data_IF_390365787682
#
_entry.id   IF_390365787682
#
_cell.length_a   1.000
_cell.length_b   1.000
_cell.length_c   1.000
_cell.angle_alpha   90.00
_cell.angle_beta   90.00
_cell.angle_gamma   90.00
#
_symmetry.space_group_name_H-M   'P 1'
#
loop_
_entity.id
_entity.type
_entity.pdbx_description
1 polymer ?
#
# COMPACT_ATOMS: atom_id res chain seq x y z
N UNK A 1 2.74 -8.54 28.61
CA UNK A 1 3.33 -8.36 27.62
C UNK A 1 3.27 -9.34 26.75
N UNK A 2 2.33 -9.71 26.50
CA UNK A 2 2.35 -11.15 25.81
C UNK A 2 2.16 -10.70 24.12
N UNK A 3 1.57 -9.21 24.46
CA UNK A 3 1.17 -8.87 22.96
C UNK A 3 2.18 -8.69 22.09
N UNK A 4 2.93 -7.80 23.29
CA UNK A 4 4.12 -6.99 22.62
C UNK A 4 5.72 -8.20 22.28
N UNK A 5 5.55 -9.51 23.12
CA UNK A 5 6.34 -10.16 22.52
C UNK A 5 5.90 -11.33 21.82
N UNK A 6 4.48 -11.01 21.98
CA UNK A 6 4.28 -11.33 19.94
C UNK A 6 4.57 -10.90 18.65
N UNK A 7 4.26 -9.38 18.55
CA UNK A 7 4.44 -8.55 18.10
C UNK A 7 5.86 -8.67 17.88
N UNK A 8 7.24 -8.32 18.51
CA UNK A 8 8.43 -8.69 18.31
C UNK A 8 8.68 -10.36 17.81
N UNK A 9 8.23 -11.67 18.31
CA UNK A 9 8.31 -12.23 17.15
C UNK A 9 8.03 -12.71 15.87
N UNK A 10 6.80 -12.20 16.22
CA UNK A 10 5.76 -12.42 14.47
C UNK A 10 6.36 -11.47 13.77
N UNK A 11 7.01 -10.66 14.04
CA UNK A 11 7.30 -9.30 13.35
C UNK A 11 5.80 -8.83 12.41
N UNK A 12 5.59 -8.08 11.46
CA UNK A 12 4.80 -7.28 10.50
C UNK A 12 3.67 -8.33 10.34
N UNK A 13 3.83 -9.42 10.27
CA UNK A 13 2.72 -10.35 9.75
C UNK A 13 1.36 -10.13 10.14
N UNK A 14 0.37 -9.83 9.15
CA UNK A 14 -1.46 -9.69 9.34
C UNK A 14 -1.73 -10.56 10.58
N UNK A 15 -1.59 -10.66 11.67
CA UNK A 15 -2.55 -11.11 12.66
C UNK A 15 -3.97 -10.94 12.70
N UNK A 16 -5.07 -12.24 12.39
CA UNK A 16 -5.85 -11.67 12.02
C UNK A 16 -6.52 -11.39 14.12
N UNK A 17 -7.61 -10.48 13.84
CA UNK A 17 -8.15 -9.35 14.92
C UNK A 17 -8.78 -10.71 16.15
N UNK A 18 -9.18 -11.41 15.68
CA UNK A 18 -9.68 -12.09 16.82
C UNK A 18 -8.19 -12.93 17.96
N UNK A 19 -7.30 -13.49 17.22
CA UNK A 19 -6.06 -13.71 18.11
C UNK A 19 -5.81 -12.41 18.68
N UNK A 20 -5.70 -11.07 18.03
CA UNK A 20 -5.04 -9.81 18.65
C UNK A 20 -6.10 -9.93 19.99
N UNK A 21 -7.29 -9.93 19.93
CA UNK A 21 -8.45 -9.63 20.50
C UNK A 21 -8.42 -10.49 21.71
N UNK A 22 -8.05 -11.70 21.48
CA UNK A 22 -8.02 -12.67 22.69
C UNK A 22 -6.70 -12.42 23.39
N UNK A 23 -5.53 -12.53 22.63
CA UNK A 23 -4.06 -12.07 23.79
C UNK A 23 -4.33 -10.94 24.32
N UNK A 24 -4.88 -9.51 24.36
CA UNK A 24 -5.37 -8.37 24.98
C UNK A 24 -5.99 -8.63 25.99
N UNK A 25 -7.47 -9.45 25.77
CA UNK A 25 -7.95 -9.72 26.99
C UNK A 25 -7.75 -10.40 28.02
N UNK A 26 -6.40 -11.97 27.60
CA UNK A 26 -5.89 -12.61 28.28
C UNK A 26 -5.05 -11.73 29.46
N UNK A 27 -3.99 -10.93 28.54
CA UNK A 27 -2.95 -10.18 28.86
C UNK A 27 -4.25 -9.14 30.39
N UNK A 28 -5.05 -8.66 29.81
CA UNK A 28 -5.56 -7.64 30.87
C UNK A 28 -6.15 -8.24 32.05
N UNK A 29 -7.05 -9.37 32.10
CA UNK A 29 -7.36 -10.77 32.96
C UNK A 29 -5.65 -10.88 33.89
N UNK A 30 -4.86 -11.21 33.02
CA UNK A 30 -3.43 -11.79 34.08
C UNK A 30 -3.06 -10.60 34.60
N UNK A 31 -2.85 -9.62 34.48
CA UNK A 31 -2.35 -8.21 34.98
C UNK A 31 -3.34 -7.87 35.69
N UNK A 32 -4.97 -7.64 36.22
CA UNK A 32 -5.92 -7.32 36.44
C UNK A 32 -5.69 -8.62 38.15
N UNK A 33 -5.48 -9.56 37.47
CA UNK A 33 -5.42 -10.65 38.90
C UNK A 33 -4.21 -10.91 39.49
N UNK A 34 -2.64 -9.88 39.18
CA UNK A 34 -1.87 -9.77 39.73
C UNK A 34 -1.89 -8.74 40.78
N UNK A 35 -2.80 -7.88 39.92
CA UNK A 35 -2.74 -6.06 41.17
C UNK A 35 -4.17 -6.60 42.51
N UNK A 36 -4.93 -7.65 41.77
CA UNK A 36 -5.82 -8.40 42.96
C UNK A 36 -5.03 -8.91 44.61
N UNK A 37 -4.10 -10.10 43.88
CA UNK A 37 -3.59 -10.14 44.53
C UNK A 37 -2.30 -9.63 45.38
N UNK A 38 -1.74 -8.16 44.79
CA UNK A 38 -0.82 -7.56 45.40
C UNK A 38 -1.34 -6.41 45.71
N UNK A 39 -2.63 -6.32 46.55
CA UNK A 39 -3.04 -5.24 47.49
C UNK A 39 -3.99 -4.41 46.29
N UNK A 40 -4.75 -5.00 45.81
CA UNK A 40 -5.87 -4.34 44.60
C UNK A 40 -5.77 -3.21 44.59
N UNK A 41 -7.03 -2.30 44.69
CA UNK A 41 -7.35 -1.19 43.95
C UNK A 41 -5.89 0.27 45.11
N UNK A 42 -5.39 -0.31 45.70
CA UNK A 42 -4.16 0.84 46.35
C UNK A 42 -2.73 0.66 45.77
N UNK A 43 -3.18 -0.46 44.74
CA UNK A 43 -1.75 -1.27 44.23
C UNK A 43 -1.45 0.41 42.95
N UNK A 44 -0.03 0.75 43.26
CA UNK A 44 0.05 1.92 42.18
C UNK A 44 0.86 0.86 40.27
N UNK A 45 0.61 -0.01 40.77
CA UNK A 45 1.14 -0.69 39.60
C UNK A 45 -0.68 -1.11 38.24
N UNK A 46 -1.46 -0.08 39.11
CA UNK A 46 -2.71 -0.51 38.33
C UNK A 46 -2.19 0.58 36.74
N UNK A 47 -1.61 1.78 36.93
CA UNK A 47 -1.13 2.24 35.46
C UNK A 47 -0.57 1.46 34.43
N UNK A 48 0.29 -0.05 34.88
CA UNK A 48 1.03 -0.88 33.93
C UNK A 48 -0.39 -1.28 32.67
N UNK A 49 -1.70 -1.53 33.53
CA UNK A 49 -3.10 -1.40 32.73
C UNK A 49 -3.44 -0.47 31.46
N UNK A 50 -2.67 0.29 31.07
CA UNK A 50 -2.65 1.54 30.36
C UNK A 50 -1.58 0.91 29.03
N UNK A 51 -0.28 -0.01 29.29
CA UNK A 51 0.29 -0.55 28.22
C UNK A 51 -0.17 -1.54 27.00
N UNK A 52 -1.39 -2.80 27.57
CA UNK A 52 -1.52 -3.43 26.69
C UNK A 52 -2.86 -2.91 26.38
N UNK A 53 -3.44 -1.73 27.05
CA UNK A 53 -5.06 -0.85 26.71
C UNK A 53 -4.55 0.09 25.36
N UNK A 54 -3.17 0.17 25.41
CA UNK A 54 -2.86 1.14 24.29
C UNK A 54 -2.41 0.81 22.91
N UNK A 55 -1.76 -0.38 22.96
CA UNK A 55 -1.66 -1.45 22.19
C UNK A 55 -2.65 -2.35 21.23
N UNK A 56 -3.80 -2.56 22.35
CA UNK A 56 -4.97 -2.78 21.72
C UNK A 56 -5.87 -2.11 21.00
N UNK A 57 -5.88 -0.63 21.88
CA UNK A 57 -6.55 0.52 20.43
C UNK A 57 -5.87 0.60 19.32
N UNK A 58 -4.29 0.82 19.11
CA UNK A 58 -3.77 0.52 18.13
C UNK A 58 -3.30 -0.31 17.27
N UNK A 59 -3.95 -1.83 17.50
CA UNK A 59 -3.94 -2.54 16.43
C UNK A 59 -5.07 -3.15 16.29
N UNK A 60 -6.22 -3.12 17.33
CA UNK A 60 -7.53 -3.75 17.09
C UNK A 60 -8.72 -2.62 16.14
N UNK A 61 -9.48 -3.09 15.58
CA UNK A 61 -10.64 -2.22 14.53
C UNK A 61 -11.10 -1.42 15.90
N UNK A 62 -12.00 -0.40 15.89
CA UNK A 62 -12.23 1.03 16.72
C UNK A 62 -13.31 -0.58 17.32
N UNK A 63 -14.12 -0.90 17.26
CA UNK A 63 -15.35 -1.65 18.08
C UNK A 63 -14.92 -2.48 18.71
N UNK A 64 -13.94 -3.28 18.87
CA UNK A 64 -13.09 -4.02 19.21
C UNK A 64 -12.05 -3.31 20.23
N UNK A 65 -11.56 -2.17 20.31
CA UNK A 65 -11.00 -1.76 20.91
C UNK A 65 -11.70 -0.60 22.20
N UNK A 66 -12.74 -0.82 21.49
CA UNK A 66 -14.23 -0.24 23.16
C UNK A 66 -14.31 -1.34 23.74
N UNK A 67 -14.38 -2.31 23.78
CA UNK A 67 -14.40 -3.72 24.73
C UNK A 67 -13.56 -3.71 25.35
N UNK A 68 -11.99 -3.33 25.09
CA UNK A 68 -11.01 -3.63 25.85
C UNK A 68 -11.02 -2.49 27.09
N UNK A 69 -11.25 -1.44 26.75
CA UNK A 69 -11.77 0.17 27.01
C UNK A 69 -12.66 -0.37 28.23
N UNK A 70 -13.99 -0.92 27.96
CA UNK A 70 -14.85 -1.42 28.82
C UNK A 70 -14.61 -2.45 29.99
N UNK A 71 -14.00 -3.51 29.62
CA UNK A 71 -13.33 -4.46 30.32
C UNK A 71 -12.22 -3.75 30.91
N UNK A 72 -11.08 -3.00 30.84
CA UNK A 72 -10.48 -2.38 31.30
C UNK A 72 -10.72 -1.61 32.87
N UNK A 73 -11.72 -1.02 32.49
CA UNK A 73 -12.60 -0.20 33.41
C UNK A 73 -13.05 -0.98 34.31
N UNK A 74 -14.24 -1.56 33.76
CA UNK A 74 -14.72 -2.36 34.64
C UNK A 74 -14.03 -3.35 35.49
N UNK A 75 -12.96 -3.81 35.62
CA UNK A 75 -11.67 -4.76 36.08
C UNK A 75 -11.03 -3.65 37.32
N UNK A 76 -10.69 -2.41 36.99
CA UNK A 76 -10.28 -1.63 37.50
C UNK A 76 -11.43 -1.22 38.52
N UNK A 77 -12.72 -1.31 38.23
CA UNK A 77 -13.42 -0.76 39.22
C UNK A 77 -13.99 -1.62 40.12
N UNK A 78 -14.23 -2.87 39.51
CA UNK A 78 -13.66 -4.29 40.69
C UNK A 78 -13.39 -4.38 41.62
N UNK A 79 -12.10 -3.60 41.52
CA UNK A 79 -11.22 -4.13 42.58
C UNK A 79 -11.45 -2.97 43.84
N UNK A 80 -12.03 -2.15 43.93
CA UNK A 80 -12.45 -1.29 44.36
C UNK A 80 -13.70 -2.22 45.70
N UNK A 81 -14.42 -3.24 45.64
CA UNK A 81 -15.06 -4.27 46.32
C UNK A 81 -14.45 -4.83 47.33
N UNK A 82 -12.87 -5.29 46.68
CA UNK A 82 -12.16 -6.20 47.95
C UNK A 82 -11.75 -4.55 48.92
N UNK A 83 -12.78 -5.63 50.38
CA UNK A 83 -11.79 -4.78 51.19
C UNK A 83 -10.54 -4.57 51.95
N UNK A 84 -10.14 -3.50 52.47
CA UNK A 84 -8.95 -2.94 52.91
C UNK A 84 -8.89 -3.73 54.23
N UNK A 85 -7.86 -4.46 54.31
CA UNK A 85 -7.77 -5.24 55.73
C UNK A 85 -6.65 -4.36 56.44
N UNK A 86 -7.25 -3.86 57.94
CA UNK A 86 -6.35 -3.09 58.51
C UNK A 86 -6.74 -1.63 59.61
N UNK A 87 -6.32 -1.45 60.03
CA UNK A 87 -7.27 -0.61 61.23
C UNK A 87 -6.81 1.17 60.34
N UNK A 88 -6.69 1.23 59.42
CA UNK A 88 -6.48 2.87 58.50
C UNK A 88 -6.98 2.57 57.47
N UNK A 89 -8.39 1.71 57.44
CA UNK A 89 -8.88 1.19 55.94
C UNK A 89 -9.89 2.72 55.33
N UNK A 90 -9.88 3.84 56.09
CA UNK A 90 -10.77 5.01 55.31
C UNK A 90 -10.38 5.65 54.13
N UNK A 91 -8.18 5.90 55.03
CA UNK A 91 -7.57 6.47 53.76
C UNK A 91 -7.24 5.77 52.90
N UNK A 92 -7.14 4.49 53.25
CA UNK A 92 -6.14 3.41 52.33
C UNK A 92 -7.71 3.25 50.95
N UNK A 93 -8.94 3.64 51.26
CA UNK A 93 -10.14 3.21 50.96
C UNK A 93 -10.15 4.61 49.74
N UNK A 94 -9.70 5.58 50.10
CA UNK A 94 -10.12 6.95 49.57
C UNK A 94 -8.87 7.14 48.64
N UNK A 95 -7.47 6.80 49.04
CA UNK A 95 -6.70 6.76 47.86
C UNK A 95 -6.47 6.24 46.85
N UNK A 96 -7.31 4.02 47.41
CA UNK A 96 -7.74 3.42 45.80
C UNK A 96 -8.88 3.66 45.29
N UNK A 97 -9.75 4.73 45.46
CA UNK A 97 -10.47 5.70 44.96
C UNK A 97 -10.08 6.48 43.39
N UNK A 98 -9.18 7.71 44.40
CA UNK A 98 -8.17 8.25 43.62
C UNK A 98 -7.14 7.82 42.45
N UNK A 99 -7.19 6.28 42.79
CA UNK A 99 -5.99 5.70 41.63
C UNK A 99 -6.94 5.20 40.63
N UNK A 100 -8.36 4.15 40.67
CA UNK A 100 -9.17 3.97 39.84
C UNK A 100 -9.75 5.13 39.07
N UNK A 101 -10.25 6.50 39.77
CA UNK A 101 -10.56 7.84 39.13
C UNK A 101 -9.80 8.29 38.05
N UNK A 102 -8.97 7.53 38.39
CA UNK A 102 -7.25 8.66 38.01
C UNK A 102 -7.07 7.81 36.36
N UNK A 103 -7.45 6.44 36.73
CA UNK A 103 -7.21 5.58 35.79
C UNK A 103 -7.98 5.53 34.74
N UNK A 104 -9.06 5.81 35.42
CA UNK A 104 -10.32 6.01 33.97
C UNK A 104 -10.26 7.10 33.20
N UNK A 105 -10.14 8.39 33.65
CA UNK A 105 -9.66 9.36 33.14
C UNK A 105 -8.64 9.42 32.22
N UNK A 106 -7.26 8.86 32.86
CA UNK A 106 -5.98 8.71 31.76
C UNK A 106 -6.48 7.59 30.13
N UNK A 107 -6.78 6.73 30.88
CA UNK A 107 -7.95 5.83 29.62
C UNK A 107 -8.49 6.51 28.83
N UNK A 108 -9.55 7.37 29.60
CA UNK A 108 -10.39 8.08 28.17
C UNK A 108 -9.78 8.91 27.46
N UNK A 109 -8.91 9.58 28.17
CA UNK A 109 -7.92 10.77 27.32
C UNK A 109 -7.07 10.02 26.42
N UNK A 110 -6.60 9.16 26.54
CA UNK A 110 -5.88 8.25 25.96
C UNK A 110 -6.28 7.92 24.67
N UNK A 111 -7.67 7.18 25.09
CA UNK A 111 -8.57 6.45 23.61
C UNK A 111 -9.30 7.86 22.94
N UNK A 112 -9.46 8.57 23.59
CA UNK A 112 -9.83 10.45 22.53
C UNK A 112 -8.69 10.64 21.72
N UNK A 113 -7.79 10.96 22.12
CA UNK A 113 -6.29 11.32 21.13
C UNK A 113 -6.20 9.89 20.18
N UNK A 114 -6.04 8.57 20.45
CA UNK A 114 -5.64 7.81 19.71
C UNK A 114 -6.76 7.93 18.37
N UNK A 115 -8.14 7.78 18.87
CA UNK A 115 -9.39 8.12 18.02
C UNK A 115 -8.74 9.09 17.25
N UNK A 116 -8.66 10.22 17.43
CA UNK A 116 -8.39 11.46 16.40
C UNK A 116 -7.32 11.14 15.41
N UNK A 117 -5.99 10.33 16.16
CA UNK A 117 -5.11 10.34 15.24
C UNK A 117 -5.29 9.01 14.21
N UNK A 118 -5.87 8.31 14.51
CA UNK A 118 -6.97 7.83 13.62
C UNK A 118 -7.61 7.86 12.64
N UNK A 119 -8.34 8.83 12.74
CA UNK A 119 -9.28 9.73 12.00
C UNK A 119 -8.01 10.28 11.10
N UNK A 120 -7.19 10.97 11.65
CA UNK A 120 -6.35 11.89 10.71
C UNK A 120 -5.71 11.40 9.76
N UNK A 121 -4.73 9.90 10.65
CA UNK A 121 -3.95 9.19 9.51
C UNK A 121 -4.90 8.87 8.45
N UNK A 122 -6.23 8.66 8.80
CA UNK A 122 -7.25 8.06 7.81
C UNK A 122 -7.33 8.92 6.50
N UNK A 123 -7.42 10.39 6.56
CA UNK A 123 -7.85 10.98 5.90
C UNK A 123 -6.37 11.46 5.03
N UNK A 124 -5.18 11.13 5.59
CA UNK A 124 -4.43 11.58 5.06
C UNK A 124 -3.64 10.63 3.99
N UNK A 125 -3.77 9.00 4.50
CA UNK A 125 -3.43 8.19 3.64
C UNK A 125 -4.68 8.64 1.90
N UNK A 126 -6.07 8.69 2.67
CA UNK A 126 -6.62 8.59 1.48
C UNK A 126 -6.25 10.17 0.33
N UNK A 127 -5.92 11.03 0.78
CA UNK A 127 -5.13 12.03 0.40
C UNK A 127 -4.03 11.98 -0.36
N UNK A 128 -3.34 10.82 0.02
CA UNK A 128 -1.91 10.75 -0.35
C UNK A 128 -2.28 9.31 -1.80
N UNK A 129 -2.75 8.45 -1.76
CA UNK A 129 -4.00 7.83 -2.32
C UNK A 129 -4.23 8.02 -3.86
N UNK A 130 -4.82 9.91 -3.65
CA UNK A 130 -5.16 10.47 -4.78
C UNK A 130 -4.36 11.38 -5.63
N UNK A 131 -3.27 11.71 -4.66
CA UNK A 131 -2.40 12.62 -5.18
C UNK A 131 -1.23 11.19 -6.13
N UNK A 132 -1.06 10.04 -5.73
CA UNK A 132 -0.16 9.15 -6.19
C UNK A 132 -1.05 8.75 -7.91
N UNK A 133 -2.67 8.77 -7.40
CA UNK A 133 -3.46 8.44 -9.00
C UNK A 133 -3.38 9.46 -9.82
N UNK A 134 -3.60 10.56 -9.37
CA UNK A 134 -3.18 12.05 -10.53
C UNK A 134 -1.86 12.26 -10.75
N UNK A 135 -0.56 11.68 -10.14
CA UNK A 135 0.84 12.02 -10.77
C UNK A 135 0.76 10.66 -11.96
N UNK A 136 0.56 9.63 -11.53
CA UNK A 136 0.20 8.30 -12.37
C UNK A 136 -0.26 8.87 -14.21
N UNK A 137 -1.61 9.60 -13.48
CA UNK A 137 -2.43 10.15 -14.72
C UNK A 137 -1.47 11.10 -15.58
N UNK A 138 -0.73 12.02 -14.97
CA UNK A 138 0.10 13.11 -15.59
C UNK A 138 1.22 12.54 -16.31
N UNK A 139 1.70 11.42 -15.72
CA UNK A 139 3.08 10.48 -16.27
C UNK A 139 2.46 9.99 -17.42
N UNK A 140 1.11 9.40 -17.31
CA UNK A 140 0.81 8.88 -18.89
C UNK A 140 0.41 10.08 -19.84
N UNK A 141 -0.04 11.23 -19.33
CA UNK A 141 -0.25 12.10 -20.37
C UNK A 141 0.89 12.54 -20.82
N UNK A 142 1.98 13.04 -20.22
CA UNK A 142 3.42 13.09 -20.74
C UNK A 142 4.00 12.48 -21.62
N UNK A 143 4.02 11.13 -21.44
CA UNK A 143 4.05 9.65 -22.01
C UNK A 143 3.97 9.54 -23.64
N UNK A 144 2.49 10.16 -23.93
CA UNK A 144 1.84 10.08 -24.65
C UNK A 144 1.96 11.55 -25.82
N UNK A 145 2.05 12.84 -24.55
CA UNK A 145 2.35 14.25 -25.55
C UNK A 145 3.68 13.87 -25.68
N UNK A 146 5.20 13.56 -24.73
CA UNK A 146 6.16 12.80 -25.91
C UNK A 146 6.56 12.05 -27.23
N UNK A 147 5.52 11.11 -27.26
CA UNK A 147 5.12 10.42 -28.06
C UNK A 147 4.63 11.22 -29.35
N UNK A 148 3.81 11.83 -28.94
CA UNK A 148 2.96 12.55 -30.38
C UNK A 148 3.82 13.71 -30.74
N UNK A 149 5.02 13.93 -29.76
CA UNK A 149 6.05 15.12 -30.44
C UNK A 149 7.10 14.45 -31.42
N UNK A 150 7.07 13.45 -30.70
CA UNK A 150 8.26 12.66 -31.21
C UNK A 150 7.84 12.00 -33.13
N UNK A 151 6.49 11.48 -32.96
CA UNK A 151 5.65 11.10 -34.18
C UNK A 151 5.84 12.50 -35.15
N UNK A 152 5.68 13.66 -34.62
CA UNK A 152 5.19 14.34 -35.29
C UNK A 152 6.75 15.12 -35.99
N UNK A 153 7.93 15.04 -35.03
CA UNK A 153 9.29 15.21 -35.76
C UNK A 153 9.47 13.95 -36.90
N UNK A 154 8.87 12.83 -36.91
CA UNK A 154 9.14 11.52 -37.98
C UNK A 154 8.37 11.79 -38.81
N UNK A 155 7.06 12.38 -38.77
CA UNK A 155 6.10 12.50 -39.71
C UNK A 155 6.19 13.52 -40.19
N UNK A 156 7.55 14.69 -40.29
CA UNK A 156 7.73 15.69 -40.90
C UNK A 156 8.88 15.69 -42.15
N UNK A 157 10.03 14.72 -41.66
CA UNK A 157 10.56 14.32 -42.94
C UNK A 157 10.40 14.15 -44.15
N UNK A 158 9.42 13.05 -43.97
CA UNK A 158 9.10 12.04 -45.11
C UNK A 158 7.96 13.13 -46.03
N UNK A 159 7.60 13.94 -45.43
CA UNK A 159 6.38 14.83 -45.90
C UNK A 159 7.03 16.42 -46.64
N UNK A 160 8.22 16.69 -45.58
CA UNK A 160 9.51 17.41 -46.45
C UNK A 160 9.81 16.34 -47.87
N UNK A 161 10.54 15.37 -47.44
CA UNK A 161 11.20 14.24 -49.02
C UNK A 161 9.52 14.49 -49.96
N UNK A 162 8.65 14.23 -49.74
CA UNK A 162 7.65 14.15 -50.84
C UNK A 162 7.25 15.63 -51.39
N UNK A 163 7.73 16.64 -50.83
CA UNK A 163 7.24 17.92 -51.25
C UNK A 163 8.99 17.95 -52.55
N UNK A 164 9.69 17.64 -52.02
CA UNK A 164 11.05 17.82 -52.80
C UNK A 164 11.09 16.44 -54.22
N UNK A 165 10.49 15.90 -54.14
CA UNK A 165 10.12 14.84 -55.08
C UNK A 165 9.20 15.26 -56.19
N UNK A 166 8.19 15.62 -55.37
CA UNK A 166 6.52 16.49 -55.74
C UNK A 166 7.04 17.51 -56.98
N UNK A 167 8.12 18.37 -56.62
CA UNK A 167 8.66 19.91 -57.20
C UNK A 167 9.47 19.31 -58.60
N UNK A 168 10.74 18.09 -57.76
CA UNK A 168 11.44 17.48 -58.95
C UNK A 168 10.43 16.97 -60.06
N UNK A 169 9.79 16.29 -59.93
CA UNK A 169 8.53 15.22 -61.16
C UNK A 169 7.65 16.32 -61.47
N UNK A 170 7.58 17.37 -61.43
CA UNK A 170 6.97 18.59 -61.96
C UNK A 170 7.82 19.18 -62.94
N UNK A 171 8.98 18.69 -62.72
CA UNK A 171 9.95 19.60 -64.16
C UNK A 171 10.25 18.12 -65.00
N UNK A 172 10.21 17.02 -64.62
CA UNK A 172 10.92 15.73 -65.15
C UNK A 172 9.48 14.79 -65.19
N UNK A 173 9.37 14.04 -66.61
CA UNK A 173 8.81 13.10 -66.82
C UNK A 173 9.59 11.38 -66.73
N UNK A 174 9.94 11.33 -65.58
CA UNK A 174 10.68 10.12 -65.48
C UNK A 174 10.19 9.35 -64.04
N UNK A 175 10.46 7.92 -64.47
CA UNK A 175 9.68 6.82 -63.85
C UNK A 175 10.20 6.08 -62.77
N UNK A 176 11.46 6.82 -62.26
CA UNK A 176 12.08 6.10 -60.88
C UNK A 176 11.65 7.47 -59.83
N UNK A 177 11.24 8.45 -60.27
CA UNK A 177 10.48 9.07 -58.75
C UNK A 177 9.32 8.50 -58.55
N UNK A 178 8.93 8.26 -59.16
CA UNK A 178 7.22 7.41 -58.31
C UNK A 178 7.61 6.82 -58.01
N UNK A 179 9.12 5.46 -58.33
CA UNK A 179 8.80 4.40 -57.26
C UNK A 179 9.41 5.03 -56.09
N UNK A 180 10.04 6.31 -55.98
CA UNK A 180 10.73 6.94 -54.45
C UNK A 180 9.60 7.27 -54.03
N UNK A 181 8.26 8.42 -54.76
CA UNK A 181 7.03 8.49 -54.01
C UNK A 181 6.16 7.18 -53.10
N UNK A 182 6.01 5.96 -53.74
CA UNK A 182 5.82 4.81 -53.13
C UNK A 182 6.61 4.12 -52.22
N UNK A 183 7.73 4.57 -52.47
CA UNK A 183 8.55 4.09 -51.58
C UNK A 183 8.27 4.92 -49.75
N UNK A 184 8.16 6.39 -49.50
CA UNK A 184 8.02 7.08 -49.05
C UNK A 184 6.41 6.69 -48.56
N UNK A 185 5.68 6.41 -49.27
CA UNK A 185 4.34 6.35 -48.91
C UNK A 185 4.20 4.93 -48.15
N UNK A 186 4.73 4.02 -48.64
CA UNK A 186 4.70 3.01 -48.02
C UNK A 186 5.41 3.06 -46.47
N UNK A 187 6.41 4.07 -46.29
CA UNK A 187 6.61 4.16 -44.94
C UNK A 187 6.03 5.04 -43.68
N UNK A 188 5.10 5.99 -44.63
CA UNK A 188 3.83 6.78 -43.84
C UNK A 188 3.16 5.92 -43.19
N UNK A 189 2.54 4.48 -44.34
CA UNK A 189 1.60 3.67 -43.72
C UNK A 189 1.80 2.87 -42.62
N UNK A 190 3.00 2.33 -42.67
CA UNK A 190 4.17 1.44 -41.27
C UNK A 190 3.98 2.67 -40.18
N UNK A 191 4.23 3.57 -40.03
CA UNK A 191 4.14 4.64 -39.06
C UNK A 191 2.95 4.72 -38.56
N UNK A 192 2.10 5.11 -39.03
CA UNK A 192 -0.05 5.15 -38.73
C UNK A 192 0.07 3.96 -37.95
N UNK A 193 0.15 2.83 -38.70
CA UNK A 193 -0.15 1.40 -38.05
C UNK A 193 0.27 0.94 -36.80
N UNK A 194 1.71 1.12 -36.57
CA UNK A 194 2.40 1.53 -35.52
C UNK A 194 2.07 2.45 -34.08
N UNK A 195 1.50 3.73 -34.84
CA UNK A 195 0.97 4.67 -33.61
C UNK A 195 -0.52 4.15 -33.46
N UNK A 196 -1.23 3.51 -34.07
CA UNK A 196 -3.07 2.90 -33.83
C UNK A 196 -2.48 1.63 -33.30
N UNK A 197 -1.62 1.05 -32.85
CA UNK A 197 -1.12 -0.50 -31.96
C UNK A 197 -1.37 0.18 -30.83
N UNK A 198 -0.08 1.09 -30.64
CA UNK A 198 0.25 2.01 -29.35
C UNK A 198 -1.23 2.63 -28.53
N UNK A 199 -1.84 3.21 -29.62
CA UNK A 199 -3.23 4.12 -28.99
C UNK A 199 -4.03 3.20 -28.29
N UNK A 200 -4.01 2.03 -29.64
CA UNK A 200 -4.70 0.99 -28.50
C UNK A 200 -4.97 0.24 -27.64
N UNK A 201 -3.51 0.50 -27.27
CA UNK A 201 -2.56 -0.62 -25.88
C UNK A 201 -2.85 0.26 -24.87
N UNK A 202 -2.73 1.83 -24.67
CA UNK A 202 -2.89 2.63 -23.70
C UNK A 202 -4.68 2.97 -23.88
N UNK A 203 -5.30 3.09 -24.55
CA UNK A 203 -6.81 3.17 -24.11
C UNK A 203 -7.44 2.19 -23.33
N UNK A 204 -7.15 0.82 -23.82
CA UNK A 204 -7.74 -0.01 -23.23
C UNK A 204 -6.96 -0.69 -21.74
N UNK A 205 -6.69 0.19 -21.39
CA UNK A 205 -6.01 -0.53 -20.34
C UNK A 205 -6.07 -1.92 -20.23
N UNK A 206 -5.15 -2.41 -21.23
CA UNK A 206 -5.53 -4.24 -21.29
C UNK A 206 -4.68 -4.75 -20.22
N UNK A 207 -5.01 -5.19 -19.40
CA UNK A 207 -4.15 -6.21 -18.91
C UNK A 207 -4.02 -7.39 -20.06
N UNK A 208 -2.67 -7.36 -20.25
CA UNK A 208 -2.57 -8.13 -22.00
C UNK A 208 -2.30 -9.72 -21.33
N UNK A 209 -2.98 -10.85 -21.69
CA UNK A 209 -2.62 -11.70 -21.57
C UNK A 209 -1.37 -12.26 -22.08
N UNK A 210 0.52 -12.01 -21.26
CA UNK A 210 0.96 -12.26 -21.73
C UNK A 210 1.12 -14.15 -21.83
N UNK A 211 1.38 -14.62 -22.75
CA UNK A 211 2.31 -15.74 -22.99
C UNK A 211 3.50 -15.97 -22.00
N UNK A 212 3.59 -16.97 -20.99
CA UNK A 212 4.72 -16.71 -19.75
C UNK A 212 6.19 -16.87 -20.99
N UNK A 213 6.04 -17.28 -22.29
CA UNK A 213 7.30 -17.72 -23.40
C UNK A 213 7.42 -16.51 -24.12
N UNK A 214 6.34 -15.93 -23.94
CA UNK A 214 7.27 -14.17 -24.99
C UNK A 214 7.17 -13.44 -23.94
N UNK A 215 7.05 -13.49 -22.63
CA UNK A 215 7.52 -12.26 -21.96
C UNK A 215 8.91 -13.31 -21.50
N UNK A 216 9.43 -14.09 -21.00
CA UNK A 216 10.50 -14.52 -20.88
C UNK A 216 11.74 -14.27 -21.74
N UNK A 217 11.10 -14.54 -23.08
CA UNK A 217 12.02 -14.27 -24.36
C UNK A 217 12.07 -12.66 -24.63
N UNK A 218 10.91 -11.85 -24.13
CA UNK A 218 11.63 -10.15 -24.41
C UNK A 218 12.01 -9.63 -22.83
N UNK A 219 11.78 -10.13 -21.97
CA UNK A 219 13.06 -10.52 -20.86
C UNK A 219 14.47 -10.42 -20.94
N UNK A 220 14.66 -11.66 -21.35
CA UNK A 220 15.99 -12.14 -22.22
C UNK A 220 16.76 -11.35 -22.77
N UNK A 221 15.67 -10.99 -23.85
CA UNK A 221 16.08 -9.92 -25.17
C UNK A 221 16.46 -8.60 -24.68
N UNK A 222 15.83 -8.51 -23.32
CA UNK A 222 16.37 -6.76 -22.38
C UNK A 222 17.44 -6.98 -21.49
N UNK A 223 17.33 -8.24 -21.19
CA UNK A 223 18.48 -8.28 -19.85
C UNK A 223 19.95 -8.61 -20.95
N UNK A 224 20.11 -9.28 -22.12
CA UNK A 224 20.94 -9.27 -22.83
C UNK A 224 21.77 -7.90 -23.41
N UNK A 225 20.65 -6.96 -23.53
CA UNK A 225 20.66 -5.59 -24.46
C UNK A 225 21.94 -4.79 -23.06
N UNK A 226 20.96 -5.00 -21.60
CA UNK A 226 20.93 -3.84 -20.84
C UNK A 226 22.29 -4.33 -19.96
N UNK A 227 22.57 -5.80 -20.05
CA UNK A 227 23.67 -6.37 -19.06
C UNK A 227 24.17 -7.46 -19.51
N UNK A 228 24.75 -7.38 -20.65
CA UNK A 228 25.65 -8.49 -21.13
C UNK A 228 26.46 -9.50 -20.43
N UNK A 229 27.26 -8.88 -19.33
CA UNK A 229 28.10 -9.68 -19.20
C UNK A 229 27.27 -10.38 -17.51
N UNK A 230 25.98 -10.44 -17.32
CA UNK A 230 25.17 -11.35 -16.45
C UNK A 230 24.76 -12.59 -17.13
N UNK A 231 25.24 -13.98 -16.25
CA UNK A 231 25.08 -15.57 -16.81
C UNK A 231 23.78 -15.83 -16.04
N UNK A 232 22.81 -15.62 -16.95
CA UNK A 232 21.87 -15.61 -16.15
C UNK A 232 21.05 -17.21 -16.67
N UNK A 233 21.43 -18.19 -15.86
CA UNK A 233 20.88 -19.64 -16.23
C UNK A 233 19.30 -19.42 -16.47
N UNK A 234 18.83 -19.41 -17.35
CA UNK A 234 17.46 -19.68 -17.49
C UNK A 234 16.71 -20.65 -17.49
N UNK A 235 15.83 -21.14 -17.16
CA UNK A 235 15.10 -22.59 -16.98
C UNK A 235 14.93 -22.93 -18.24
N UNK A 236 15.16 -24.65 -18.32
CA UNK A 236 15.23 -25.25 -19.74
C UNK A 236 13.79 -25.75 -20.39
N UNK A 237 12.63 -26.03 -19.38
CA UNK A 237 11.27 -25.86 -19.77
C UNK A 237 10.71 -24.85 -19.19
N UNK A 238 10.40 -24.16 -20.57
CA UNK A 238 9.23 -23.53 -20.02
C UNK A 238 7.74 -24.34 -19.77
N UNK A 239 6.94 -23.44 -19.09
CA UNK A 239 5.78 -24.19 -18.70
C UNK A 239 4.64 -23.60 -19.92
N UNK A 240 4.21 -24.47 -20.60
CA UNK A 240 3.52 -24.05 -21.99
C UNK A 240 2.39 -23.12 -21.69
N UNK A 241 1.27 -23.87 -20.13
CA UNK A 241 0.46 -23.79 -19.57
C UNK A 241 0.18 -23.05 -18.45
N UNK A 242 0.16 -21.12 -18.99
CA UNK A 242 -0.15 -20.47 -17.85
C UNK A 242 -0.22 -19.39 -18.58
N UNK A 243 -1.15 -18.25 -18.13
CA UNK A 243 -1.50 -17.10 -18.78
C UNK A 243 -1.34 -16.09 -17.62
N UNK A 244 -0.34 -15.10 -18.06
CA UNK A 244 -0.04 -14.04 -16.99
C UNK A 244 -0.58 -12.40 -17.29
N UNK A 245 -1.71 -12.17 -16.15
CA UNK A 245 -2.23 -10.98 -16.53
C UNK A 245 -1.42 -9.93 -15.78
N UNK A 246 -0.73 -9.33 -16.71
CA UNK A 246 -0.32 -7.82 -16.13
C UNK A 246 -0.08 -6.95 -16.95
N UNK A 247 -0.22 -5.29 -16.37
CA UNK A 247 0.14 -4.59 -16.97
C UNK A 247 1.31 -4.43 -18.33
N UNK A 248 1.03 -3.87 -18.89
CA UNK A 248 2.50 -2.94 -19.75
C UNK A 248 3.01 -1.98 -19.37
N UNK A 249 2.55 -1.30 -18.15
CA UNK A 249 3.79 -0.44 -17.35
C UNK A 249 4.64 -1.45 -16.06
#
# INVERSE_FOLDING_TARGET
>A
MLLLLFLLIFGRRRIPTGITLLLALLEIGLVNLSIALNGAASNPFSSILLVPLVLSLMLLPFKAGFVVLAISILGQGLQLIVPATGHHSAMMQSHAQGMVLSFILTSLLVTTVIFYFRLQLGAKTAAIQQLRERQLRDEQLLAIGTAAAQLTHDAATPVQTMGLILEELSDSRDLTLLVELQSQYSQLEILLRNWRDVADDVREARTSEFSPVNLIRAIRHLIILARPEAQINWPQQMPHNGCIEGDRT
#
